data_IF_678886094331
#
_entry.id   IF_678886094331
#
_cell.length_a   1.000
_cell.length_b   1.000
_cell.length_c   1.000
_cell.angle_alpha   90.00
_cell.angle_beta   90.00
_cell.angle_gamma   90.00
#
_symmetry.space_group_name_H-M   'P 1'
#
loop_
_entity.id
_entity.type
_entity.pdbx_description
1 polymer ?
#
# COMPACT_ATOMS: atom_id res chain seq x y z
N UNK A 1 5.03 7.68 -0.67
CA UNK A 1 5.70 6.72 -0.36
C UNK A 1 5.96 5.49 -0.58
N UNK A 2 5.17 4.48 -0.42
CA UNK A 2 4.80 3.36 -1.13
C UNK A 2 4.05 3.05 -2.11
N UNK A 3 4.34 2.96 -3.38
CA UNK A 3 3.27 2.89 -4.86
C UNK A 3 2.90 1.63 -5.00
N UNK A 4 1.61 1.81 -5.00
CA UNK A 4 0.00 0.75 -5.30
C UNK A 4 0.37 0.03 -5.97
N UNK A 5 1.32 -0.25 -7.23
CA UNK A 5 1.35 -1.47 -8.30
C UNK A 5 1.93 -2.74 -7.83
N UNK A 6 3.44 -2.14 -7.03
CA UNK A 6 4.99 -2.00 -7.23
C UNK A 6 5.25 -3.07 -5.85
N UNK A 7 4.81 -1.85 -4.83
CA UNK A 7 5.00 -1.96 -3.62
C UNK A 7 6.65 -1.32 -2.91
N UNK A 8 7.37 -1.04 -4.13
CA UNK A 8 8.53 -0.34 -3.94
C UNK A 8 8.31 0.97 -3.00
N UNK A 9 9.31 1.77 -2.38
CA UNK A 9 9.46 2.70 -1.92
C UNK A 9 10.05 3.95 -2.27
N UNK A 10 9.62 5.07 -2.74
CA UNK A 10 10.17 6.16 -3.16
C UNK A 10 11.63 6.78 -1.66
N UNK A 11 12.57 7.24 -2.25
CA UNK A 11 13.43 7.58 -2.11
C UNK A 11 13.75 8.89 -1.18
N UNK A 12 12.44 9.37 -0.50
CA UNK A 12 12.31 10.44 0.30
C UNK A 12 13.30 11.57 0.41
N UNK A 13 14.85 11.09 0.95
CA UNK A 13 15.66 11.94 1.59
C UNK A 13 16.04 12.39 -0.11
N UNK A 14 16.23 11.64 -0.99
CA UNK A 14 16.73 12.48 -2.46
C UNK A 14 15.92 13.24 -2.86
N UNK A 15 14.28 12.93 -3.29
CA UNK A 15 13.68 13.68 -3.71
C UNK A 15 13.05 15.23 -2.56
N UNK A 16 13.63 15.02 -1.39
CA UNK A 16 13.53 16.35 -0.77
C UNK A 16 14.45 17.14 -1.30
N UNK A 17 15.98 16.81 -1.53
CA UNK A 17 17.28 17.45 -1.87
C UNK A 17 16.83 18.02 -3.26
N UNK A 18 16.31 17.33 -3.86
CA UNK A 18 15.66 17.88 -5.17
C UNK A 18 15.32 19.40 -5.05
N UNK A 19 14.00 18.68 -4.11
CA UNK A 19 12.94 19.87 -4.63
C UNK A 19 13.08 21.31 -3.18
N UNK A 20 14.22 20.90 -2.56
CA UNK A 20 15.14 22.17 -1.82
C UNK A 20 15.66 22.91 -2.78
N UNK A 21 16.42 22.19 -3.61
CA UNK A 21 16.74 22.61 -4.80
C UNK A 21 16.36 23.16 -5.95
N UNK A 22 15.04 22.92 -6.09
CA UNK A 22 14.35 23.60 -7.04
C UNK A 22 12.83 24.62 -6.22
N UNK A 23 13.58 24.91 -5.33
CA UNK A 23 12.43 25.62 -4.26
C UNK A 23 11.08 24.89 -4.84
N UNK A 24 10.97 23.84 -4.84
CA UNK A 24 9.70 23.24 -4.51
C UNK A 24 9.17 22.65 -3.21
N UNK A 25 7.58 22.27 -3.37
CA UNK A 25 7.30 21.93 -1.94
C UNK A 25 7.39 20.38 -2.48
N UNK A 26 7.60 19.35 -1.67
CA UNK A 26 7.72 17.83 -1.38
C UNK A 26 6.03 17.37 -0.99
N UNK A 27 5.20 16.76 -1.87
CA UNK A 27 3.89 16.51 -1.20
C UNK A 27 4.53 14.75 -1.03
N UNK A 28 4.51 14.23 -0.21
CA UNK A 28 3.97 12.60 0.30
C UNK A 28 2.40 12.12 -0.19
N UNK A 29 1.90 11.22 -0.78
CA UNK A 29 1.36 10.55 -0.50
C UNK A 29 1.68 9.31 0.12
N UNK A 30 1.65 8.62 1.60
CA UNK A 30 1.83 7.60 2.50
C UNK A 30 0.76 6.83 2.41
N UNK A 31 -0.30 6.89 1.65
CA UNK A 31 -1.73 6.11 1.90
C UNK A 31 -0.69 4.00 1.85
N UNK A 32 0.08 4.10 1.49
CA UNK A 32 0.26 2.53 1.62
C UNK A 32 1.22 2.16 2.52
N UNK A 33 1.87 3.36 2.84
CA UNK A 33 3.34 3.32 4.22
C UNK A 33 2.37 3.60 5.16
N UNK A 34 1.52 4.02 5.06
CA UNK A 34 1.00 4.73 7.09
C UNK A 34 0.37 3.84 8.10
N UNK A 35 1.32 3.36 9.07
CA UNK A 35 0.95 1.94 9.49
C UNK A 35 1.97 1.38 9.75
N UNK A 36 2.51 1.12 8.52
CA UNK A 36 3.62 0.49 8.04
C UNK A 36 4.60 0.52 8.15
N UNK A 37 5.81 2.04 7.97
CA UNK A 37 6.65 2.19 7.64
C UNK A 37 6.68 3.48 8.85
N UNK A 38 7.64 3.94 9.70
CA UNK A 38 7.69 5.10 10.27
C UNK A 38 8.14 5.91 9.02
N UNK A 39 7.23 7.27 8.94
CA UNK A 39 7.32 8.08 8.09
C UNK A 39 8.38 9.19 8.14
N UNK A 40 9.24 9.74 7.21
CA UNK A 40 10.17 10.60 6.70
C UNK A 40 9.42 11.52 6.57
N UNK A 41 8.62 13.01 7.34
CA UNK A 41 8.57 14.17 6.91
C UNK A 41 9.31 15.28 7.32
N UNK A 42 10.16 15.53 5.79
CA UNK A 42 10.95 16.56 6.12
C UNK A 42 10.42 17.68 6.13
N UNK A 43 10.57 19.08 6.88
CA UNK A 43 10.30 20.70 6.84
C UNK A 43 9.70 20.60 6.08
N UNK A 44 9.06 21.64 5.95
CA UNK A 44 7.96 22.23 4.82
C UNK A 44 7.78 21.41 3.86
N UNK A 45 7.46 20.18 4.32
CA UNK A 45 6.66 19.26 3.16
C UNK A 45 5.24 19.02 3.24
N UNK A 46 4.66 18.50 2.33
CA UNK A 46 3.10 17.69 3.00
C UNK A 46 3.25 16.72 2.57
N UNK A 47 2.31 16.24 3.92
CA UNK A 47 1.98 14.58 4.15
C UNK A 47 0.23 14.47 3.85
N UNK A 48 0.32 12.77 3.33
CA UNK A 48 -0.99 12.87 3.36
C UNK A 48 -0.92 11.38 3.61
N UNK A 49 -2.36 10.96 3.94
CA UNK A 49 -2.70 9.39 4.33
C UNK A 49 -3.94 9.13 4.22
N UNK A 50 -4.27 7.85 3.82
CA UNK A 50 -5.78 7.57 3.82
C UNK A 50 -5.98 6.49 5.63
N UNK A 51 -7.18 6.89 5.74
CA UNK A 51 -7.34 5.92 6.74
C UNK A 51 -8.18 4.52 6.28
N UNK A 52 -8.45 4.48 5.67
CA UNK A 52 -8.97 3.12 4.86
C UNK A 52 -8.15 1.91 4.42
N UNK A 53 -7.20 1.83 4.62
CA UNK A 53 -6.01 0.77 4.32
C UNK A 53 -5.66 0.14 5.45
N UNK A 54 -4.46 0.92 6.64
CA UNK A 54 -3.80 -0.05 7.48
C UNK A 54 -4.53 0.37 8.37
N UNK A 55 -5.18 1.74 8.95
CA UNK A 55 -6.54 1.81 9.94
C UNK A 55 -7.23 1.88 10.00
N UNK A 56 -8.09 0.57 8.91
CA UNK A 56 -9.40 0.02 8.74
C UNK A 56 -10.52 0.37 9.03
N UNK A 57 -10.53 2.31 8.34
CA UNK A 57 -11.45 2.84 8.84
C UNK A 57 -12.01 3.94 7.37
N UNK A 58 -12.38 4.94 7.26
CA UNK A 58 -13.12 5.82 6.24
C UNK A 58 -12.08 7.11 6.60
N UNK A 59 -11.65 8.11 5.30
CA UNK A 59 -11.29 9.03 5.71
C UNK A 59 -9.74 9.44 5.12
N UNK A 60 -9.14 10.20 5.16
CA UNK A 60 -7.89 10.81 5.03
C UNK A 60 -7.50 12.04 5.59
N UNK A 61 -6.07 12.63 5.70
CA UNK A 61 -5.07 13.33 6.37
C UNK A 61 -4.42 14.38 5.77
N UNK A 62 -4.51 15.53 5.75
CA UNK A 62 -3.24 16.28 4.85
C UNK A 62 -2.86 16.92 6.28
N UNK A 63 -1.63 16.43 6.04
CA UNK A 63 -0.64 17.66 7.37
C UNK A 63 0.38 18.37 6.25
N UNK A 64 0.52 19.39 7.19
CA UNK A 64 1.33 20.57 6.47
C UNK A 64 1.76 21.88 7.05
N UNK A 65 2.54 23.01 7.08
CA UNK A 65 2.16 24.39 7.63
C UNK A 65 0.76 24.97 7.58
N UNK A 66 0.98 25.24 8.66
CA UNK A 66 -0.36 26.41 8.70
C UNK A 66 -0.87 26.94 7.79
N UNK A 67 -0.07 27.67 6.81
CA UNK A 67 -0.25 28.40 6.13
C UNK A 67 -1.37 27.78 4.87
N UNK A 68 -0.53 26.39 4.65
CA UNK A 68 -1.06 25.43 3.59
C UNK A 68 -2.73 25.06 3.86
N UNK A 69 -2.95 24.62 5.33
CA UNK A 69 -3.83 23.47 5.88
C UNK A 69 -4.55 24.65 5.63
N UNK A 70 -4.81 26.16 6.17
CA UNK A 70 -5.55 27.17 6.13
C UNK A 70 -6.22 27.28 4.68
N UNK A 71 -5.35 27.40 3.59
CA UNK A 71 -5.03 27.25 2.22
C UNK A 71 -6.42 26.24 2.00
N UNK A 72 -6.03 25.10 2.14
CA UNK A 72 -7.02 23.82 1.83
C UNK A 72 -8.17 24.07 2.74
N UNK A 73 -8.51 24.21 3.80
CA UNK A 73 -9.66 24.54 4.30
C UNK A 73 -10.31 25.48 3.63
N UNK A 74 -10.37 26.60 2.95
CA UNK A 74 -10.74 27.47 2.68
C UNK A 74 -11.30 27.24 0.91
N UNK A 75 -10.02 26.27 0.30
CA UNK A 75 -9.97 26.03 -0.81
C UNK A 75 -10.41 24.78 -1.52
N UNK A 76 -10.41 23.96 -0.85
CA UNK A 76 -10.93 22.29 -1.27
C UNK A 76 -11.95 21.83 -1.65
N UNK A 77 -12.14 21.89 -2.65
CA UNK A 77 -13.96 22.16 -2.50
C UNK A 77 -14.34 20.96 -2.27
N UNK A 78 -13.79 19.53 -2.45
CA UNK A 78 -14.00 17.75 -1.78
C UNK A 78 -14.15 18.10 0.08
N UNK A 79 -13.84 19.15 0.67
CA UNK A 79 -13.79 19.42 1.90
C UNK A 79 -14.66 20.49 2.19
N UNK A 80 -14.62 21.63 1.93
CA UNK A 80 -15.45 22.67 1.96
C UNK A 80 -17.05 22.05 1.15
N UNK A 81 -17.33 21.46 0.68
CA UNK A 81 -18.86 20.79 0.46
C UNK A 81 -19.11 19.47 1.00
N UNK A 82 -18.35 18.76 1.92
CA UNK A 82 -18.85 17.61 2.64
C UNK A 82 -19.49 17.64 4.00
N UNK A 83 -20.01 16.93 4.17
CA UNK A 83 -20.63 16.71 5.79
C UNK A 83 -19.43 16.21 6.65
N UNK A 84 -19.49 16.36 7.55
CA UNK A 84 -18.74 15.85 8.79
C UNK A 84 -18.61 14.32 8.84
N UNK A 85 -17.86 13.62 9.24
CA UNK A 85 -17.63 12.15 9.22
C UNK A 85 -18.22 12.09 10.23
N UNK A 86 -18.95 10.51 10.46
CA UNK A 86 -20.21 10.09 11.59
C UNK A 86 -18.79 9.99 12.98
N UNK A 87 -19.33 10.57 14.44
CA UNK A 87 -18.99 10.34 15.14
C UNK A 87 -18.28 8.63 15.36
N UNK A 88 -19.14 7.84 15.51
CA UNK A 88 -18.83 6.49 15.13
C UNK A 88 -17.55 5.82 14.27
N UNK A 89 -16.93 6.70 12.95
CA UNK A 89 -15.85 6.66 12.47
C UNK A 89 -14.78 7.25 13.17
N UNK A 90 -14.92 8.51 13.68
CA UNK A 90 -13.67 9.21 14.86
C UNK A 90 -13.37 8.38 15.66
N UNK A 91 -14.23 7.79 16.67
CA UNK A 91 -13.48 6.66 17.71
C UNK A 91 -12.75 5.78 17.26
N UNK A 92 -13.71 4.90 16.24
CA UNK A 92 -12.84 3.76 15.54
C UNK A 92 -11.50 4.03 15.13
N UNK A 93 -11.56 5.12 14.31
CA UNK A 93 -10.20 5.41 13.78
C UNK A 93 -9.58 6.20 15.21
N UNK A 94 -9.72 6.88 16.09
CA UNK A 94 -9.23 6.71 17.41
C UNK A 94 -8.42 5.32 18.14
N UNK A 95 -9.21 4.58 18.03
CA UNK A 95 -8.99 3.21 18.52
C UNK A 95 -8.14 2.40 17.54
N UNK A 96 -8.03 2.77 16.17
CA UNK A 96 -6.76 2.12 15.23
C UNK A 96 -5.66 2.69 15.24
N UNK A 97 -5.73 4.08 15.63
CA UNK A 97 -4.08 4.75 15.72
C UNK A 97 -3.86 4.09 16.99
N UNK A 98 -4.63 3.79 18.36
CA UNK A 98 -4.13 3.43 19.70
C UNK A 98 -3.11 1.95 19.03
N UNK A 99 -4.21 1.41 18.23
CA UNK A 99 -3.04 -0.20 18.26
C UNK A 99 -1.90 -0.02 16.90
N UNK A 100 -2.32 0.50 16.02
CA UNK A 100 -1.14 0.99 15.22
C UNK A 100 0.02 1.56 15.37
N UNK A 101 0.08 2.01 16.83
CA UNK A 101 1.26 2.61 18.07
C UNK A 101 1.96 1.53 18.69
N UNK A 102 1.19 0.45 18.93
CA UNK A 102 1.31 -1.15 19.74
C UNK A 102 2.32 -1.49 18.68
N UNK A 103 1.68 -1.57 17.36
CA UNK A 103 3.15 -2.26 16.38
C UNK A 103 2.69 -3.82 16.35
N UNK A 104 1.65 -4.36 17.37
CA UNK A 104 1.29 -6.13 17.20
C UNK A 104 1.13 -6.33 15.74
N UNK A 105 0.00 -5.66 15.01
CA UNK A 105 -0.63 -6.19 13.86
C UNK A 105 1.24 -6.08 12.96
N UNK A 106 1.86 -4.52 12.97
CA UNK A 106 2.95 -4.17 12.20
C UNK A 106 3.91 -6.04 12.31
N UNK A 107 4.23 -6.17 13.55
CA UNK A 107 5.34 -7.07 13.71
C UNK A 107 4.60 -8.37 12.76
N UNK A 108 3.59 -8.58 12.84
CA UNK A 108 3.15 -9.99 12.27
C UNK A 108 2.70 -10.14 10.76
N UNK A 109 2.57 -8.54 10.21
CA UNK A 109 2.41 -8.39 8.74
C UNK A 109 3.76 -8.37 8.18
N UNK A 110 4.93 -7.66 9.37
CA UNK A 110 6.59 -8.24 8.72
C UNK A 110 7.13 -9.03 8.51
N UNK A 111 6.67 -10.52 9.67
CA UNK A 111 6.85 -11.68 9.86
C UNK A 111 6.66 -12.47 8.94
N UNK A 112 4.99 -12.23 8.29
CA UNK A 112 4.74 -12.68 6.97
C UNK A 112 4.82 -12.15 5.78
N UNK A 113 5.41 -11.40 5.50
CA UNK A 113 6.23 -10.46 4.22
C UNK A 113 7.70 -11.01 3.85
N UNK A 114 8.15 -11.44 5.07
CA UNK A 114 9.65 -12.00 4.99
C UNK A 114 9.15 -13.77 5.03
N UNK A 115 8.26 -14.41 5.31
CA UNK A 115 7.91 -15.72 5.23
C UNK A 115 7.81 -15.99 3.71
N UNK A 116 6.47 -15.35 3.36
CA UNK A 116 6.26 -14.95 1.78
C UNK A 116 7.47 -15.22 0.88
N UNK A 117 8.34 -14.29 0.89
CA UNK A 117 9.67 -14.26 0.28
C UNK A 117 10.03 -15.24 0.45
N UNK A 118 10.79 -15.86 1.71
CA UNK A 118 11.76 -17.04 1.95
C UNK A 118 10.92 -18.04 0.89
N UNK A 119 9.73 -18.54 1.02
CA UNK A 119 8.93 -19.51 0.67
C UNK A 119 8.75 -19.22 -0.85
N UNK A 120 8.52 -18.16 -1.34
CA UNK A 120 8.42 -17.64 -3.09
C UNK A 120 9.86 -17.94 -3.65
N UNK A 121 10.60 -17.77 -3.10
CA UNK A 121 12.33 -18.17 -3.37
C UNK A 121 12.77 -19.43 -3.36
N UNK A 122 12.19 -19.95 -2.22
CA UNK A 122 12.51 -21.79 -2.79
C UNK A 122 11.14 -22.02 -3.35
N UNK A 123 10.37 -21.84 -3.82
CA UNK A 123 9.68 -22.47 -5.27
C UNK A 123 9.85 -21.91 -6.91
N UNK A 124 11.31 -20.74 -6.90
CA UNK A 124 12.01 -20.35 -7.99
C UNK A 124 10.56 -19.48 -8.31
N UNK A 125 9.79 -18.70 -7.63
CA UNK A 125 8.93 -17.86 -8.24
C UNK A 125 9.58 -16.10 -8.58
N UNK A 126 9.15 -15.55 -9.41
CA UNK A 126 9.66 -14.59 -9.77
C UNK A 126 9.20 -13.10 -9.28
N UNK A 127 8.83 -13.35 -8.12
CA UNK A 127 8.34 -12.06 -6.80
C UNK A 127 9.31 -11.22 -7.29
N UNK A 128 8.67 -9.69 -7.26
CA UNK A 128 9.54 -8.48 -7.38
C UNK A 128 10.24 -7.93 -6.11
N UNK A 129 10.72 -7.09 -5.87
CA UNK A 129 11.60 -7.04 -4.47
C UNK A 129 10.41 -6.07 -3.97
N UNK A 130 9.72 -6.61 -2.45
CA UNK A 130 9.18 -5.19 -1.91
C UNK A 130 9.28 -5.52 -0.33
N UNK A 131 9.43 -4.64 0.59
CA UNK A 131 9.14 -4.61 2.16
C UNK A 131 7.83 -4.14 2.35
N UNK A 132 6.74 -3.96 1.77
CA UNK A 132 5.51 -4.02 1.83
C UNK A 132 5.05 -4.95 1.74
N UNK A 133 3.70 -4.67 2.10
CA UNK A 133 2.31 -5.33 2.28
C UNK A 133 1.87 -6.23 0.17
N UNK A 134 2.31 -5.07 -0.51
CA UNK A 134 2.33 -5.51 -1.97
C UNK A 134 2.95 -6.11 -2.56
N UNK A 135 3.13 -7.29 -3.03
CA UNK A 135 4.01 -8.39 -3.73
C UNK A 135 3.70 -8.55 -4.70
N UNK A 136 4.26 -7.96 -5.53
CA UNK A 136 3.84 -8.43 -7.84
C UNK A 136 4.94 -9.18 -8.08
N UNK A 137 3.78 -9.65 -8.74
CA UNK A 137 4.33 -11.07 -9.67
C UNK A 137 4.02 -10.96 -11.27
N UNK A 138 4.92 -10.33 -11.79
CA UNK A 138 5.38 -10.03 -13.13
C UNK A 138 4.54 -11.03 -14.06
N UNK A 139 3.70 -11.05 -14.79
CA UNK A 139 3.05 -12.16 -15.78
C UNK A 139 3.44 -11.37 -17.32
N UNK A 140 3.64 -10.15 -17.62
CA UNK A 140 3.58 -9.39 -19.07
C UNK A 140 1.85 -9.59 -19.62
N UNK A 141 1.86 -10.42 -19.76
CA UNK A 141 0.48 -10.71 -21.03
C UNK A 141 -0.34 -10.51 -19.86
N UNK A 142 -1.81 -9.35 -20.63
CA UNK A 142 -3.00 -9.39 -19.82
C UNK A 142 -3.93 -10.88 -19.33
N UNK A 143 -4.32 -11.48 -20.92
CA UNK A 143 -4.99 -12.38 -20.44
C UNK A 143 -4.67 -13.61 -20.01
N UNK A 144 -3.22 -14.09 -19.99
CA UNK A 144 -2.72 -14.70 -19.34
C UNK A 144 -2.87 -14.44 -17.49
N UNK A 145 -2.55 -13.11 -17.25
CA UNK A 145 -3.07 -12.64 -15.74
C UNK A 145 -3.96 -12.73 -15.40
N UNK A 146 -5.02 -12.03 -16.00
CA UNK A 146 -6.32 -12.85 -15.65
C UNK A 146 -6.93 -14.30 -15.58
N UNK A 147 -6.49 -15.32 -16.61
CA UNK A 147 -6.71 -16.59 -16.36
C UNK A 147 -5.91 -16.85 -15.06
N UNK A 148 -4.70 -17.08 -14.61
CA UNK A 148 -4.03 -16.98 -13.56
C UNK A 148 -4.84 -16.76 -12.58
N UNK A 149 -5.18 -15.13 -12.24
CA UNK A 149 -6.18 -14.85 -11.01
C UNK A 149 -7.60 -15.23 -11.06
N UNK A 150 -7.99 -15.92 -12.10
CA UNK A 150 -9.49 -16.62 -12.13
C UNK A 150 -9.16 -18.19 -11.28
N UNK A 151 -8.05 -19.10 -11.96
CA UNK A 151 -7.69 -19.79 -11.21
C UNK A 151 -7.22 -19.83 -10.28
N UNK A 152 -6.96 -18.83 -9.45
CA UNK A 152 -6.97 -18.44 -7.75
C UNK A 152 -7.90 -18.58 -7.29
N UNK A 153 -8.94 -17.92 -7.76
CA UNK A 153 -10.35 -17.46 -7.12
C UNK A 153 -11.12 -18.86 -6.86
N UNK A 154 -10.97 -19.47 -8.47
CA UNK A 154 -11.61 -20.93 -8.21
C UNK A 154 -10.93 -21.59 -6.74
N UNK A 155 -9.96 -21.93 -6.84
CA UNK A 155 -9.69 -22.06 -5.45
C UNK A 155 -9.03 -21.47 -3.93
N UNK A 156 -10.03 -20.31 -4.00
CA UNK A 156 -10.51 -19.70 -2.28
C UNK A 156 -9.74 -18.61 -2.29
N UNK A 157 -8.39 -17.97 -3.84
CA UNK A 157 -7.56 -16.95 -3.74
C UNK A 157 -8.07 -16.08 -4.36
N UNK A 158 -8.30 -14.90 -3.37
CA UNK A 158 -8.34 -13.69 -3.82
C UNK A 158 -7.03 -12.95 -4.33
N UNK A 159 -6.77 -12.87 -5.91
CA UNK A 159 -5.84 -12.28 -6.02
C UNK A 159 -5.81 -11.13 -7.62
N UNK A 160 -5.79 -10.13 -7.51
CA UNK A 160 -6.27 -9.02 -7.98
C UNK A 160 -4.84 -9.21 -9.33
N UNK A 161 -5.44 -9.68 -10.70
CA UNK A 161 -5.22 -9.13 -11.76
C UNK A 161 -4.77 -7.29 -12.48
N UNK A 162 -3.90 -6.95 -12.18
CA UNK A 162 -3.49 -5.45 -12.76
C UNK A 162 -2.87 -5.28 -14.06
N UNK A 163 -3.75 -4.83 -15.10
CA UNK A 163 -3.01 -4.61 -16.43
C UNK A 163 -3.58 -3.38 -16.92
N UNK A 164 -3.01 -3.14 -18.41
CA UNK A 164 -3.17 -1.77 -18.98
C UNK A 164 -4.48 -1.29 -18.82
N UNK A 165 -4.80 0.12 -18.55
CA UNK A 165 -3.93 1.29 -18.62
C UNK A 165 -3.30 1.77 -17.21
N UNK A 166 -3.63 0.84 -16.01
CA UNK A 166 -3.08 1.06 -15.01
C UNK A 166 -1.44 0.53 -14.72
N UNK A 167 -1.19 -0.09 -15.69
CA UNK A 167 0.30 -0.46 -15.79
C UNK A 167 0.87 -0.15 -17.54
N UNK A 168 2.20 -0.20 -17.63
CA UNK A 168 2.71 -0.47 -18.94
C UNK A 168 2.03 -1.71 -19.93
N UNK A 169 1.96 -1.39 -21.31
CA UNK A 169 1.67 -2.82 -21.84
C UNK A 169 2.93 -3.60 -21.59
N UNK A 170 2.64 -5.14 -21.87
CA UNK A 170 3.17 -5.77 -21.62
C UNK A 170 4.01 -6.04 -20.04
N UNK A 171 3.30 -5.48 -18.70
CA UNK A 171 3.59 -5.39 -17.46
C UNK A 171 2.46 -6.27 -16.99
N UNK A 172 1.43 -6.68 -17.32
CA UNK A 172 0.63 -7.10 -16.20
C UNK A 172 0.69 -7.99 -15.36
N UNK A 173 0.51 -7.61 -14.22
CA UNK A 173 1.15 -8.54 -13.23
C UNK A 173 -0.28 -9.02 -11.97
N UNK A 174 -0.03 -9.80 -11.32
CA UNK A 174 -0.36 -10.07 -10.34
C UNK A 174 -0.34 -9.74 -9.04
N UNK A 175 -0.91 -8.92 -8.12
CA UNK A 175 -1.09 -7.91 -6.93
C UNK A 175 -1.17 -8.46 -5.97
N UNK A 176 -0.20 -9.42 -5.18
CA UNK A 176 -0.57 -10.10 -3.91
C UNK A 176 -0.69 -9.07 -2.79
N UNK A 177 -1.34 -9.13 -2.10
CA UNK A 177 -1.56 -8.16 -0.94
C UNK A 177 -1.06 -8.72 0.62
N UNK A 178 -0.69 -9.20 1.12
CA UNK A 178 -0.15 -9.76 2.60
C UNK A 178 -1.00 -8.60 3.89
N UNK A 179 -1.43 -9.65 4.71
CA UNK A 179 -2.11 -9.14 5.87
C UNK A 179 -1.74 -9.66 7.46
N UNK A 180 -1.62 -9.00 8.44
CA UNK A 180 -1.35 -9.58 9.85
C UNK A 180 -1.76 -10.89 9.83
N UNK A 181 -3.32 -10.96 9.57
CA UNK A 181 -3.72 -12.19 10.18
C UNK A 181 -3.45 -12.99 9.15
N UNK A 182 -2.95 -13.41 7.76
CA UNK A 182 -2.56 -14.71 7.14
C UNK A 182 -1.88 -15.12 7.77
N UNK A 183 -2.17 -16.58 7.49
CA UNK A 183 -1.55 -17.81 8.42
C UNK A 183 -0.11 -18.43 7.33
N UNK A 184 0.89 -18.93 7.84
CA UNK A 184 1.62 -19.82 6.76
C UNK A 184 1.20 -20.21 6.00
N UNK A 185 0.37 -21.34 6.63
CA UNK A 185 -0.27 -22.75 5.69
C UNK A 185 -1.04 -21.51 4.51
N UNK A 186 -1.71 -20.82 4.34
CA UNK A 186 -2.66 -19.83 3.64
C UNK A 186 -1.60 -19.01 3.21
N UNK A 187 -0.51 -18.76 3.30
CA UNK A 187 0.60 -18.53 2.45
C UNK A 187 1.10 -19.59 1.39
N UNK A 188 1.86 -20.47 1.81
CA UNK A 188 2.07 -21.19 1.10
C UNK A 188 0.97 -22.02 0.33
N UNK A 189 -0.02 -21.82 0.85
CA UNK A 189 -0.90 -22.72 -0.53
C UNK A 189 -1.16 -21.76 -1.55
N UNK A 190 -1.18 -20.81 -1.19
CA UNK A 190 -1.30 -19.15 -2.35
C UNK A 190 0.22 -19.82 -3.10
N UNK A 191 1.21 -19.86 -2.77
CA UNK A 191 2.37 -19.39 -3.58
C UNK A 191 2.72 -20.89 -4.41
N UNK A 192 2.00 -21.80 -3.67
CA UNK A 192 2.00 -23.24 -4.49
C UNK A 192 1.07 -23.26 -5.28
N UNK A 193 0.14 -22.58 -5.41
CA UNK A 193 -0.89 -22.29 -6.66
C UNK A 193 -0.77 -21.31 -7.42
N UNK A 194 -0.13 -20.80 -7.29
CA UNK A 194 0.57 -19.51 -8.16
C UNK A 194 1.53 -20.37 -9.46
N UNK A 195 2.60 -21.31 -8.64
CA UNK A 195 3.44 -22.27 -9.32
C UNK A 195 2.88 -23.23 -10.02
N UNK A 196 1.55 -23.72 -9.94
CA UNK A 196 1.10 -24.70 -10.71
C UNK A 196 0.35 -23.65 -12.02
N UNK A 197 0.26 -22.58 -11.90
CA UNK A 197 -0.73 -21.80 -12.73
C UNK A 197 0.04 -20.87 -13.66
N UNK A 198 1.03 -20.99 -13.33
CA UNK A 198 2.52 -20.47 -13.96
C UNK A 198 2.64 -20.98 -15.44
#
# INVERSE_FOLDING_TARGET
TVFSMDGDRANIGDLQKIANFSQAILMQDDAHGFGLFKPNIPKNSIYMATLGKAAGTMGAFVAGNDDFIEFLIQKSRPYVYTTAMSPAICVATLKSLELIKKAEQKTKLLANIHYFRNFSSSLDLPIEPSESAIQPLIIGDSEKALKISRTLFDKGFYVSAIRPPTVPKNTARLRITLNADHTQTQIEQLLIQIKHAL
#
